data_IF_938513328011
#
_entry.id   IF_938513328011
#
_cell.length_a   1.000
_cell.length_b   1.000
_cell.length_c   1.000
_cell.angle_alpha   90.00
_cell.angle_beta   90.00
_cell.angle_gamma   90.00
#
_symmetry.space_group_name_H-M   'P 1'
#
loop_
_entity.id
_entity.type
_entity.pdbx_description
1 polymer ?
#
# COMPACT_ATOMS: atom_id res chain seq x y z
N UNK A 1 -3.83 -26.32 20.24
CA UNK A 1 -4.52 -25.47 19.76
C UNK A 1 -5.29 -25.53 18.49
N UNK A 2 -6.82 -25.68 18.53
CA UNK A 2 -7.90 -26.26 17.98
C UNK A 2 -7.66 -25.98 16.54
N UNK A 3 -7.86 -26.77 15.46
CA UNK A 3 -7.68 -26.18 14.22
C UNK A 3 -9.48 -25.24 14.05
N UNK A 4 -10.51 -25.78 14.33
CA UNK A 4 -12.00 -24.77 14.76
C UNK A 4 -11.45 -23.47 15.00
N UNK A 5 -10.52 -23.01 16.01
CA UNK A 5 -10.46 -21.69 16.54
C UNK A 5 -9.31 -21.28 15.64
N UNK A 6 -8.73 -21.79 14.34
CA UNK A 6 -8.12 -21.11 13.55
C UNK A 6 -8.70 -20.73 12.38
N UNK A 7 -10.28 -21.62 12.42
CA UNK A 7 -10.94 -21.71 10.84
C UNK A 7 -11.73 -20.51 11.31
N UNK A 8 -11.85 -20.16 12.55
CA UNK A 8 -12.79 -18.77 13.05
C UNK A 8 -11.94 -17.16 13.28
N UNK A 9 -10.91 -17.23 12.20
CA UNK A 9 -10.35 -16.08 12.19
C UNK A 9 -10.03 -15.63 10.78
N UNK A 10 -10.20 -16.73 9.71
CA UNK A 10 -10.58 -16.06 8.55
C UNK A 10 -11.60 -15.99 7.60
N UNK A 11 -11.25 -14.79 7.36
CA UNK A 11 -12.46 -13.87 6.45
C UNK A 11 -12.42 -14.01 5.05
N UNK A 12 -13.53 -14.92 4.43
CA UNK A 12 -12.54 -15.19 3.02
C UNK A 12 -13.30 -13.47 1.80
N UNK A 13 -12.13 -14.03 0.86
CA UNK A 13 -12.85 -12.93 -0.14
C UNK A 13 -13.89 -13.14 -0.57
N UNK A 14 -14.60 -12.05 -1.68
CA UNK A 14 -14.13 -11.12 -1.45
C UNK A 14 -13.94 -9.99 -0.39
N UNK A 15 -13.22 -8.98 -0.74
CA UNK A 15 -13.23 -8.10 0.95
C UNK A 15 -13.66 -6.66 0.70
N UNK A 16 -14.94 -6.44 1.23
CA UNK A 16 -15.42 -4.64 1.00
C UNK A 16 -14.59 -4.09 2.34
N UNK A 17 -13.83 -2.90 1.67
CA UNK A 17 -12.84 -1.94 2.75
C UNK A 17 -13.63 -0.44 2.51
N UNK A 18 -13.57 0.39 3.24
CA UNK A 18 -13.98 1.53 3.20
C UNK A 18 -13.12 2.27 4.53
N UNK A 19 -12.59 3.53 3.90
CA UNK A 19 -11.37 4.36 4.46
C UNK A 19 -10.80 5.55 4.19
N UNK A 20 -9.83 6.13 4.54
CA UNK A 20 -9.44 7.44 3.94
C UNK A 20 -7.64 6.65 3.69
N UNK A 21 -7.13 7.62 3.04
CA UNK A 21 -5.96 7.16 2.00
C UNK A 21 -4.77 8.25 2.06
N UNK A 22 -3.69 8.60 1.75
CA UNK A 22 -2.83 9.15 0.91
C UNK A 22 -1.92 8.60 0.21
N UNK A 23 -1.97 8.95 -1.16
CA UNK A 23 -1.17 8.46 -2.36
C UNK A 23 0.06 9.07 -2.94
N UNK A 24 0.93 8.46 -2.45
CA UNK A 24 2.35 9.68 -2.32
C UNK A 24 2.93 8.73 -3.62
N UNK A 25 3.13 9.98 -4.93
CA UNK A 25 3.82 9.22 -6.66
C UNK A 25 5.44 9.98 -6.33
N UNK A 26 6.25 9.00 -6.54
CA UNK A 26 7.44 9.12 -6.51
C UNK A 26 8.23 8.68 -7.60
N UNK A 27 9.41 9.62 -8.55
CA UNK A 27 9.75 8.93 -9.45
C UNK A 27 11.17 8.68 -8.67
N UNK A 28 11.60 7.30 -9.05
CA UNK A 28 12.66 6.44 -8.68
C UNK A 28 14.09 6.51 -9.52
N UNK A 29 15.40 6.96 -9.35
CA UNK A 29 16.12 6.67 -10.06
C UNK A 29 17.06 5.61 -10.53
N UNK A 30 17.50 4.66 -11.04
CA UNK A 30 18.42 3.69 -10.74
C UNK A 30 18.91 3.27 -9.72
N UNK A 31 19.85 4.58 -9.08
CA UNK A 31 20.87 4.47 -8.32
C UNK A 31 20.06 4.45 -7.08
N UNK A 32 18.67 4.81 -7.02
CA UNK A 32 17.85 4.84 -5.53
C UNK A 32 17.21 3.27 -5.55
N UNK A 33 17.16 2.63 -6.39
CA UNK A 33 15.87 1.17 -6.88
C UNK A 33 17.78 0.43 -6.31
N UNK A 34 18.75 0.79 -7.22
CA UNK A 34 20.23 0.12 -6.36
C UNK A 34 20.55 -0.29 -4.90
N UNK A 35 20.48 1.03 -4.70
CA UNK A 35 20.40 1.08 -3.04
C UNK A 35 19.44 0.80 -1.78
N UNK A 36 18.08 0.77 -2.69
CA UNK A 36 17.42 0.01 -1.70
C UNK A 36 16.91 -1.72 -2.33
N UNK A 37 17.63 -2.12 -2.20
CA UNK A 37 17.57 -3.31 -3.33
C UNK A 37 17.01 -4.68 -1.89
N UNK A 38 17.35 -4.71 -0.88
CA UNK A 38 16.84 -4.57 0.47
C UNK A 38 14.63 -5.16 0.45
N UNK A 39 14.25 -3.96 0.01
CA UNK A 39 12.81 -3.58 -0.49
C UNK A 39 12.25 -3.84 -1.37
N UNK A 40 13.29 -5.23 -2.42
CA UNK A 40 12.87 -5.79 -3.48
C UNK A 40 11.77 -5.21 -4.36
N UNK A 41 12.28 -4.01 -4.66
CA UNK A 41 12.20 -2.99 -5.61
C UNK A 41 12.36 -3.15 -6.99
N UNK A 42 11.65 -3.52 -8.00
CA UNK A 42 11.38 -3.92 -9.45
C UNK A 42 12.05 -3.10 -10.34
N UNK A 43 13.84 -3.70 -10.76
CA UNK A 43 14.85 -3.10 -11.04
C UNK A 43 14.30 -2.14 -12.43
N UNK A 44 15.23 -1.04 -12.69
CA UNK A 44 14.96 -0.28 -14.03
C UNK A 44 15.73 0.40 -14.17
N UNK A 45 16.37 0.64 -15.60
CA UNK A 45 17.49 0.71 -16.07
C UNK A 45 17.35 2.60 -16.29
N UNK A 46 16.08 3.06 -16.57
CA UNK A 46 15.80 4.45 -16.85
C UNK A 46 15.66 4.98 -15.36
N UNK A 47 14.42 4.34 -14.82
CA UNK A 47 14.21 4.87 -13.38
C UNK A 47 12.72 4.93 -13.70
N UNK A 48 11.80 4.77 -12.38
CA UNK A 48 10.48 5.06 -12.94
C UNK A 48 9.23 5.75 -11.54
N UNK A 49 8.38 5.74 -11.83
CA UNK A 49 7.08 5.87 -10.88
C UNK A 49 6.59 4.96 -10.38
N UNK A 50 6.71 5.54 -8.64
CA UNK A 50 6.70 4.64 -7.45
C UNK A 50 5.18 4.92 -6.70
N UNK A 51 4.26 3.87 -6.20
CA UNK A 51 3.63 4.45 -4.84
C UNK A 51 3.40 3.73 -4.27
N UNK A 52 3.61 5.39 -3.08
CA UNK A 52 3.53 4.96 -1.60
C UNK A 52 1.55 5.10 -1.09
N UNK A 53 1.74 3.95 -0.36
CA UNK A 53 -0.18 4.13 0.05
C UNK A 53 -0.10 4.13 1.90
N UNK A 54 -0.56 4.99 2.36
CA UNK A 54 -0.69 4.99 3.60
C UNK A 54 -1.91 5.11 3.84
N UNK A 55 -2.71 4.56 4.31
CA UNK A 55 -4.51 3.92 4.34
C UNK A 55 -4.88 3.45 5.72
N UNK A 56 -6.41 4.37 5.91
CA UNK A 56 -6.52 3.84 7.54
C UNK A 56 -8.33 3.19 6.63
N UNK A 57 -8.44 2.05 7.19
CA UNK A 57 -9.74 1.25 6.70
C UNK A 57 -10.52 1.57 8.21
N UNK A 58 -11.39 2.27 7.79
CA UNK A 58 -12.77 2.71 9.06
C UNK A 58 -13.33 1.60 8.84
N UNK A 59 -13.59 0.49 7.99
CA UNK A 59 -14.52 -0.53 7.47
C UNK A 59 -13.61 -1.99 7.13
N UNK A 60 -13.53 -3.30 7.57
CA UNK A 60 -12.92 -4.59 6.51
C UNK A 60 -13.67 -5.33 7.35
N UNK A 61 -13.63 -6.54 6.76
CA UNK A 61 -14.10 -7.93 7.60
C UNK A 61 -13.01 -8.13 8.72
N UNK A 62 -11.79 -7.36 9.06
CA UNK A 62 -11.52 -8.08 10.40
C UNK A 62 -11.11 -6.76 11.50
N UNK A 63 -12.23 -5.86 11.29
CA UNK A 63 -12.34 -4.37 11.57
C UNK A 63 -11.73 -3.57 10.91
N UNK A 64 -11.45 -2.36 12.00
CA UNK A 64 -10.59 -0.91 11.62
C UNK A 64 -9.06 -1.89 11.67
N UNK A 65 -8.26 -0.75 10.72
CA UNK A 65 -6.66 -1.27 10.43
C UNK A 65 -5.92 -0.03 10.06
N UNK A 66 -4.93 0.16 10.13
CA UNK A 66 -3.92 0.94 9.02
C UNK A 66 -3.02 0.17 8.60
N UNK A 67 -2.68 0.74 7.42
CA UNK A 67 -1.59 0.30 6.53
C UNK A 67 -0.90 1.39 5.72
N UNK A 68 0.86 0.54 5.52
CA UNK A 68 1.48 1.56 4.76
C UNK A 68 1.89 0.20 3.96
N UNK A 69 1.97 0.27 2.13
CA UNK A 69 2.71 -0.30 1.29
C UNK A 69 3.37 0.78 0.39
N UNK A 70 4.12 -0.36 -0.79
CA UNK A 70 4.84 0.00 -1.66
C UNK A 70 3.69 -0.35 -3.10
N UNK A 71 2.97 -0.04 -3.45
CA UNK A 71 2.64 -0.52 -4.92
C UNK A 71 3.62 -0.56 -6.05
N UNK A 72 4.28 -1.23 -6.36
CA UNK A 72 5.52 -1.21 -7.78
C UNK A 72 4.80 -1.63 -8.82
N UNK A 73 4.63 -0.52 -9.79
CA UNK A 73 4.10 -0.75 -11.10
C UNK A 73 5.57 -0.54 -12.05
N UNK A 74 5.95 -1.58 -12.36
CA UNK A 74 7.16 -1.64 -13.52
C UNK A 74 6.39 -1.07 -14.61
N UNK A 75 6.16 -0.59 -15.46
CA UNK A 75 5.64 -0.04 -16.27
C UNK A 75 6.18 -0.38 -17.89
N UNK A 76 7.42 -0.41 -17.92
CA UNK A 76 8.54 -0.44 -19.14
C UNK A 76 9.12 -2.34 -18.69
N UNK A 77 8.06 -3.14 -18.28
CA UNK A 77 9.02 -4.29 -18.29
C UNK A 77 7.29 -5.11 -19.08
N UNK A 78 8.34 -5.82 -20.12
CA UNK A 78 7.22 -6.91 -20.77
C UNK A 78 5.88 -7.54 -20.41
N UNK A 79 5.82 -7.82 -18.88
CA UNK A 79 4.90 -8.32 -18.47
C UNK A 79 3.81 -7.60 -17.46
N UNK A 80 4.28 -5.93 -17.35
CA UNK A 80 3.49 -5.23 -16.76
C UNK A 80 2.80 -5.81 -14.73
N UNK A 81 3.71 -6.40 -14.24
CA UNK A 81 3.35 -6.82 -13.40
C UNK A 81 3.56 -5.65 -12.09
N UNK A 82 2.13 -5.46 -11.78
CA UNK A 82 2.41 -4.96 -10.11
C UNK A 82 2.45 -5.81 -9.06
N UNK A 83 3.57 -5.32 -8.00
CA UNK A 83 3.70 -5.93 -7.27
C UNK A 83 3.47 -5.10 -5.96
N UNK A 84 3.29 -5.19 -4.29
CA UNK A 84 3.71 -4.90 -3.00
C UNK A 84 5.11 -5.63 -2.51
N UNK A 85 6.02 -5.17 -2.51
CA UNK A 85 7.28 -5.80 -2.01
C UNK A 85 7.55 -5.39 -0.90
N UNK A 86 6.71 -4.35 -0.33
CA UNK A 86 6.42 -4.17 1.25
C UNK A 86 5.39 -3.38 1.49
N UNK A 87 5.04 -3.90 3.05
CA UNK A 87 3.73 -3.44 3.37
C UNK A 87 3.50 -3.60 5.31
N UNK A 88 3.52 -2.53 5.92
CA UNK A 88 2.94 -2.69 7.23
C UNK A 88 1.29 -2.46 7.65
N UNK A 89 0.69 -3.15 8.69
CA UNK A 89 -0.34 -3.18 8.92
C UNK A 89 -0.61 -3.38 10.30
N UNK A 90 -1.98 -1.93 11.15
CA UNK A 90 -1.78 -2.62 12.45
C UNK A 90 -2.64 -3.21 12.73
N UNK A 91 -3.15 -5.03 12.34
CA UNK A 91 -3.75 -6.05 12.94
C UNK A 91 -3.54 -7.31 12.91
N UNK A 92 -3.21 -8.28 13.88
CA UNK A 92 -2.62 -9.28 13.48
C UNK A 92 -3.49 -9.79 13.00
N UNK A 93 -4.95 -9.99 12.40
CA UNK A 93 -6.04 -10.22 11.73
C UNK A 93 -5.80 -9.55 9.87
N UNK A 94 -5.31 -8.90 10.01
CA UNK A 94 -4.84 -8.14 8.52
C UNK A 94 -3.60 -8.97 7.84
N UNK A 95 -2.75 -9.19 8.72
CA UNK A 95 -1.38 -10.06 8.31
C UNK A 95 -2.11 -11.50 7.92
N UNK A 96 -2.24 -11.78 8.89
CA UNK A 96 -2.60 -13.56 8.89
C UNK A 96 -3.71 -14.10 7.31
N UNK A 97 -4.99 -12.82 7.34
CA UNK A 97 -5.65 -12.91 6.26
C UNK A 97 -4.57 -12.41 4.45
N UNK A 98 -4.10 -11.27 4.78
CA UNK A 98 -3.55 -11.17 3.66
C UNK A 98 -2.23 -12.11 3.08
N UNK A 99 -1.86 -12.54 3.84
CA UNK A 99 -0.95 -13.40 3.81
C UNK A 99 -1.05 -14.63 2.92
N UNK A 100 -2.75 -15.32 3.50
CA UNK A 100 -3.09 -16.70 2.97
C UNK A 100 -3.86 -16.63 1.57
N UNK A 101 -4.61 -15.08 1.59
CA UNK A 101 -5.39 -15.11 0.36
C UNK A 101 -5.09 -14.52 -0.53
N UNK A 102 -4.28 -13.94 -0.60
CA UNK A 102 -3.36 -12.82 -1.88
C UNK A 102 -1.64 -13.16 -1.69
N UNK A 103 -0.98 -13.31 -0.83
CA UNK A 103 0.06 -13.87 -0.68
C UNK A 103 1.01 -12.20 -0.49
N UNK A 104 0.01 -11.53 0.10
CA UNK A 104 0.71 -9.99 0.33
C UNK A 104 1.73 -10.44 1.48
N UNK A 105 3.14 -9.31 1.60
CA UNK A 105 3.96 -9.96 2.57
C UNK A 105 3.81 -9.06 3.96
N UNK A 106 2.50 -9.18 4.46
CA UNK A 106 2.42 -8.10 5.43
C UNK A 106 2.72 -8.48 6.75
N UNK A 107 3.53 -7.36 7.51
CA UNK A 107 4.22 -7.10 8.67
C UNK A 107 3.83 -6.46 9.62
N UNK A 108 3.37 -6.58 10.74
CA UNK A 108 2.65 -6.09 12.35
C UNK A 108 3.37 -5.04 12.52
N UNK A 109 2.72 -3.66 12.67
CA UNK A 109 3.68 -2.98 13.03
C UNK A 109 2.44 -2.14 13.69
N UNK A 110 2.99 -0.41 14.54
CA UNK A 110 2.23 0.27 15.07
C UNK A 110 1.69 1.17 14.63
N UNK A 111 0.90 2.03 14.50
CA UNK A 111 0.48 3.46 13.48
C UNK A 111 0.29 4.49 14.92
N UNK A 112 0.32 5.07 15.04
CA UNK A 112 0.24 6.27 15.50
C UNK A 112 -0.21 8.00 15.11
N UNK A 113 -1.40 8.41 14.96
CA UNK A 113 -1.86 9.51 14.45
C UNK A 113 -1.76 10.75 14.83
N UNK A 114 -1.47 11.66 14.63
CA UNK A 114 -2.20 13.29 15.26
C UNK A 114 -2.18 14.02 13.92
N UNK A 115 -3.73 14.09 13.90
CA UNK A 115 -4.37 14.92 13.05
C UNK A 115 -4.77 16.32 13.43
N UNK A 116 -3.90 17.58 13.10
CA UNK A 116 -4.31 18.90 12.91
C UNK A 116 -5.05 19.80 11.92
N UNK A 117 -5.80 20.14 11.22
CA UNK A 117 -6.73 20.38 10.73
C UNK A 117 -6.10 20.18 9.53
N UNK A 118 -5.33 20.92 8.56
CA UNK A 118 -4.68 20.49 7.36
C UNK A 118 -3.51 19.47 7.25
N UNK A 119 -2.84 19.49 8.74
CA UNK A 119 -1.90 18.73 8.54
C UNK A 119 -1.73 17.30 9.20
N UNK A 120 -1.47 15.98 8.82
CA UNK A 120 -1.27 14.87 9.31
C UNK A 120 -0.11 14.63 9.88
N UNK A 121 0.51 14.16 10.69
CA UNK A 121 1.92 13.28 11.75
C UNK A 121 0.85 11.72 11.60
N UNK A 122 1.93 10.57 10.84
CA UNK A 122 1.46 9.07 11.45
C UNK A 122 3.13 8.56 11.68
N UNK A 123 2.97 8.60 12.83
CA UNK A 123 4.73 7.48 13.59
C UNK A 123 4.21 5.89 13.24
N UNK A 124 5.06 5.38 12.75
CA UNK A 124 5.21 4.03 12.60
C UNK A 124 6.74 2.97 13.07
N UNK A 125 6.24 1.97 13.94
CA UNK A 125 6.91 1.64 14.96
C UNK A 125 6.65 0.01 14.68
N UNK A 126 8.24 -0.57 14.07
CA UNK A 126 8.25 -1.77 13.45
C UNK A 126 9.63 -2.22 14.46
N UNK A 127 9.81 -3.15 15.15
CA UNK A 127 10.59 -3.93 15.39
C UNK A 127 12.09 -2.76 16.40
N UNK A 128 11.25 -2.07 17.14
CA UNK A 128 11.95 -1.07 17.83
C UNK A 128 12.27 0.48 17.27
N UNK A 129 12.34 0.43 15.90
CA UNK A 129 12.34 1.27 15.00
C UNK A 129 11.24 2.01 15.00
N UNK A 130 11.57 3.52 14.48
CA UNK A 130 10.50 4.35 14.18
C UNK A 130 10.68 5.04 13.06
N UNK A 131 9.97 5.63 12.07
CA UNK A 131 9.56 6.58 11.52
C UNK A 131 8.14 7.26 11.17
N UNK A 132 8.21 8.22 10.96
CA UNK A 132 7.11 9.17 10.64
C UNK A 132 7.01 9.66 9.38
N UNK A 133 5.48 10.02 8.77
CA UNK A 133 5.40 10.97 7.56
C UNK A 133 4.74 12.07 8.15
N UNK A 134 4.96 12.67 7.46
CA UNK A 134 4.11 14.23 7.65
C UNK A 134 3.77 14.99 6.44
N UNK A 135 2.17 15.36 6.47
CA UNK A 135 1.50 15.25 5.37
C UNK A 135 0.67 16.44 5.47
N UNK A 136 0.77 17.21 4.60
CA UNK A 136 0.08 18.61 4.32
C UNK A 136 -1.07 18.60 2.97
N UNK A 137 -1.96 18.60 3.76
CA UNK A 137 -3.21 18.68 2.68
C UNK A 137 -3.34 20.07 2.65
N UNK A 138 -4.09 20.44 0.83
CA UNK A 138 -4.55 22.10 0.81
C UNK A 138 -5.57 22.45 1.39
N UNK A 139 -5.91 23.69 2.13
CA UNK A 139 -7.04 23.48 2.78
C UNK A 139 -8.34 23.91 1.60
N UNK A 140 -8.20 23.97 0.15
CA UNK A 140 -8.77 24.03 -0.64
C UNK A 140 -8.31 23.26 -1.58
N UNK A 141 -9.25 22.01 -1.68
CA UNK A 141 -8.75 21.43 -3.33
C UNK A 141 -9.89 20.48 -4.18
N UNK A 142 -9.85 20.99 -5.29
CA UNK A 142 -10.76 20.80 -6.36
C UNK A 142 -10.66 19.19 -6.00
N UNK A 143 -12.01 18.30 -6.07
CA UNK A 143 -12.28 16.81 -6.12
C UNK A 143 -12.37 16.48 -6.80
N UNK A 144 -11.41 14.87 -7.26
CA UNK A 144 -11.77 14.09 -8.72
C UNK A 144 -12.25 12.69 -8.48
N UNK A 145 -13.12 12.50 -8.96
CA UNK A 145 -13.78 10.79 -9.19
C UNK A 145 -12.60 10.14 -9.75
N UNK A 146 -12.28 9.08 -9.15
CA UNK A 146 -11.34 8.01 -9.94
C UNK A 146 -12.78 6.86 -9.44
N UNK A 147 -12.50 5.89 -10.52
CA UNK A 147 -13.50 4.94 -10.44
C UNK A 147 -12.28 3.30 -11.57
N UNK A 148 -11.87 2.37 -10.73
CA UNK A 148 -11.18 1.40 -11.45
C UNK A 148 -11.73 0.47 -12.73
N UNK A 149 -13.27 1.02 -12.86
CA UNK A 149 -13.78 0.49 -14.15
C UNK A 149 -13.00 0.85 -15.39
N UNK A 150 -12.86 2.67 -15.06
CA UNK A 150 -12.37 3.20 -16.39
C UNK A 150 -10.10 3.12 -16.47
N UNK A 151 -9.77 1.97 -15.74
CA UNK A 151 -8.84 1.52 -15.72
C UNK A 151 -8.53 0.41 -16.43
N UNK A 152 -7.62 0.08 -17.23
CA UNK A 152 -7.31 -1.02 -18.05
C UNK A 152 -6.66 -1.79 -16.89
N UNK A 153 -7.59 -3.26 -17.14
CA UNK A 153 -7.33 -4.01 -16.02
C UNK A 153 -6.28 -4.71 -15.74
N UNK A 154 -5.03 -4.49 -16.88
CA UNK A 154 -3.71 -5.13 -16.54
C UNK A 154 -2.88 -4.26 -16.37
N UNK A 155 -3.51 -2.61 -15.88
CA UNK A 155 -2.60 -1.33 -15.30
C UNK A 155 -3.68 -2.03 -13.51
N UNK A 156 -4.32 -2.75 -13.57
CA UNK A 156 -4.90 -3.67 -11.89
C UNK A 156 -4.63 -4.74 -11.25
N UNK A 157 -3.72 -4.95 -11.94
CA UNK A 157 -3.13 -6.20 -11.95
C UNK A 157 -2.15 -6.51 -10.85
N UNK A 158 -2.32 -6.87 -10.03
CA UNK A 158 -1.42 -7.07 -8.51
C UNK A 158 -0.76 -8.61 -8.54
N UNK A 159 0.48 -9.43 -8.61
CA UNK A 159 1.25 -10.06 -9.02
C UNK A 159 1.92 -10.59 -7.41
N UNK A 160 1.84 -11.86 -6.71
CA UNK A 160 2.20 -11.54 -5.73
C UNK A 160 3.31 -13.19 -5.68
N UNK A 161 4.26 -13.69 -4.54
CA UNK A 161 4.96 -14.47 -4.41
C UNK A 161 4.92 -14.92 -3.31
N UNK A 162 4.28 -16.12 -2.65
CA UNK A 162 4.41 -16.15 -1.13
C UNK A 162 4.83 -17.79 -0.67
N UNK A 163 5.51 -18.06 -0.28
CA UNK A 163 5.78 -19.46 0.03
C UNK A 163 5.73 -20.29 -0.74
N UNK A 164 6.48 -20.00 -1.98
CA UNK A 164 6.41 -20.65 -3.30
C UNK A 164 5.01 -21.22 -4.21
N UNK A 165 3.76 -20.58 -4.07
CA UNK A 165 2.65 -19.79 -4.48
C UNK A 165 2.68 -18.57 -5.46
N UNK A 166 2.16 -18.65 -6.61
CA UNK A 166 1.53 -17.44 -7.09
C UNK A 166 0.30 -16.84 -7.20
N UNK A 167 0.18 -15.97 -7.00
CA UNK A 167 -0.98 -15.50 -6.81
C UNK A 167 -1.39 -13.74 -7.57
N UNK A 168 -2.82 -13.86 -8.46
CA UNK A 168 -2.87 -12.90 -9.03
C UNK A 168 -4.56 -12.16 -9.12
N UNK A 169 -4.52 -10.74 -8.82
CA UNK A 169 -5.64 -10.24 -8.36
C UNK A 169 -5.97 -8.87 -8.69
N UNK A 170 -7.03 -8.20 -9.47
CA UNK A 170 -7.16 -7.07 -9.60
C UNK A 170 -8.67 -6.48 -8.45
N UNK A 171 -7.75 -5.74 -7.71
CA UNK A 171 -8.69 -4.60 -6.80
C UNK A 171 -9.42 -3.50 -7.66
N UNK A 172 -10.54 -3.44 -7.38
CA UNK A 172 -11.92 -2.67 -7.71
C UNK A 172 -11.94 -1.08 -6.96
N UNK A 173 -11.86 -0.79 -7.03
CA UNK A 173 -11.55 1.08 -6.27
C UNK A 173 -12.65 1.42 -6.80
N UNK A 174 -13.42 2.55 -6.29
CA UNK A 174 -13.65 4.06 -5.84
C UNK A 174 -13.59 5.13 -5.21
N UNK A 175 -13.02 6.08 -5.58
CA UNK A 175 -13.43 7.57 -4.38
C UNK A 175 -13.55 8.54 -4.84
N UNK A 176 -13.02 9.49 -4.34
CA UNK A 176 -12.04 10.86 -4.29
C UNK A 176 -11.55 11.33 -3.97
N UNK A 177 -10.22 12.38 -4.98
CA UNK A 177 -9.02 12.54 -5.23
C UNK A 177 -9.02 13.85 -4.79
N UNK A 178 -8.30 14.37 -3.83
CA UNK A 178 -8.00 15.94 -3.18
C UNK A 178 -6.28 15.91 -3.68
N UNK A 179 -5.87 17.07 -4.61
CA UNK A 179 -4.35 17.30 -4.32
C UNK A 179 -4.27 17.14 -3.15
N UNK A 180 -2.77 16.59 -2.61
CA UNK A 180 -1.72 16.96 -1.64
C UNK A 180 -0.73 17.70 -1.35
N UNK A 181 -0.45 18.67 -0.71
CA UNK A 181 0.29 19.99 -0.74
C UNK A 181 1.83 19.03 -0.68
N UNK A 182 2.26 18.40 0.00
CA UNK A 182 3.43 18.03 0.58
C UNK A 182 3.30 16.69 1.09
N UNK A 183 4.38 16.22 1.19
CA UNK A 183 4.53 14.71 2.09
C UNK A 183 6.00 14.55 2.01
N UNK A 184 6.54 14.72 3.55
CA UNK A 184 8.33 14.29 3.66
C UNK A 184 8.25 13.19 5.15
N UNK A 185 9.65 12.45 4.82
CA UNK A 185 9.73 11.22 6.27
C UNK A 185 10.86 11.89 6.92
N UNK A 186 11.08 11.03 8.05
CA UNK A 186 11.89 10.70 8.83
C UNK A 186 12.01 9.46 9.42
N UNK A 187 13.78 9.53 9.42
CA UNK A 187 13.73 8.05 10.08
C UNK A 187 13.21 6.75 9.47
N UNK A 188 13.39 7.05 8.06
CA UNK A 188 13.21 5.40 7.08
C UNK A 188 14.44 4.29 7.22
N UNK A 189 15.13 4.67 7.95
CA UNK A 189 16.58 3.62 7.52
C UNK A 189 15.81 2.22 8.04
N UNK A 190 16.03 0.96 7.73
CA UNK A 190 16.25 -0.11 7.61
C UNK A 190 15.07 -0.55 7.55
N UNK A 191 13.30 0.17 8.29
CA UNK A 191 12.24 -0.08 8.31
C UNK A 191 11.89 -0.02 6.79
N UNK A 192 11.83 1.45 6.21
CA UNK A 192 11.12 1.58 4.74
C UNK A 192 12.60 1.88 3.71
N UNK A 193 12.10 2.34 2.35
CA UNK A 193 13.02 3.44 1.52
C UNK A 193 13.05 4.57 2.11
N UNK A 194 14.25 5.26 1.68
CA UNK A 194 14.41 6.71 2.44
C UNK A 194 13.87 7.44 1.10
N UNK A 195 12.46 8.02 0.93
CA UNK A 195 11.39 8.74 0.02
C UNK A 195 12.10 9.92 0.14
N UNK A 196 12.49 10.74 0.71
CA UNK A 196 13.18 11.95 0.56
C UNK A 196 14.33 12.10 0.21
N UNK A 197 14.83 10.77 -0.61
CA UNK A 197 16.10 11.09 -1.77
C UNK A 197 15.17 10.47 -3.32
N UNK A 198 13.85 10.55 -3.23
CA UNK A 198 13.38 10.66 -4.22
C UNK A 198 12.57 11.56 -5.22
N UNK A 199 12.54 11.95 -5.92
CA UNK A 199 11.95 12.91 -6.66
C UNK A 199 10.13 12.80 -6.38
N UNK A 200 9.85 14.09 -5.53
CA UNK A 200 8.23 13.98 -4.88
C UNK A 200 7.77 14.49 -6.41
N UNK A 201 5.92 13.65 -6.49
CA UNK A 201 5.69 14.40 -7.96
C UNK A 201 4.59 14.05 -7.23
N UNK A 202 3.30 14.67 -8.28
CA UNK A 202 1.88 15.21 -7.54
C UNK A 202 1.11 13.80 -6.70
N UNK A 203 0.80 14.35 -5.84
CA UNK A 203 0.35 13.28 -4.57
C UNK A 203 -1.20 13.49 -4.32
N UNK A 204 -1.94 12.44 -3.64
CA UNK A 204 -3.62 13.01 -3.09
C UNK A 204 -3.42 12.61 -2.10
N UNK A 205 -4.34 13.22 -1.26
CA UNK A 205 -5.08 12.65 -0.29
C UNK A 205 -6.72 12.17 -0.62
N UNK A 206 -6.78 11.02 -0.47
CA UNK A 206 -8.16 10.65 -0.69
C UNK A 206 -9.40 10.38 0.67
N UNK A 207 -10.10 11.13 0.49
CA UNK A 207 -11.37 11.41 2.36
C UNK A 207 -11.87 10.36 1.80
N UNK A 208 -12.29 9.42 0.96
CA UNK A 208 -13.19 8.81 1.58
C UNK A 208 -13.07 7.59 -0.40
N UNK A 209 -12.75 6.48 0.27
CA UNK A 209 -12.61 5.61 -0.94
C UNK A 209 -13.84 4.03 -0.41
N UNK A 210 -14.06 3.20 -1.46
CA UNK A 210 -14.60 2.12 -1.15
C UNK A 210 -13.65 0.91 -2.09
N UNK A 211 -13.27 0.16 -1.29
CA UNK A 211 -11.90 -0.76 -2.32
C UNK A 211 -12.85 -2.30 -2.10
N UNK A 212 -12.64 -3.40 -3.23
CA UNK A 212 -12.81 -4.49 -3.14
C UNK A 212 -11.48 -4.94 -3.73
N UNK A 213 -11.48 -5.77 -2.78
CA UNK A 213 -10.21 -7.36 -3.15
C UNK A 213 -10.98 -8.57 -2.94
N UNK A 214 -10.89 -8.38 -4.56
CA UNK A 214 -11.39 -10.25 -4.93
C UNK A 214 -10.87 -11.35 -4.55
N UNK A 215 -10.87 -12.72 -4.74
CA UNK A 215 -10.31 -13.73 -4.48
C UNK A 215 -9.41 -13.98 -5.73
N UNK A 216 -7.57 -14.14 -5.81
CA UNK A 216 -6.65 -14.16 -5.60
C UNK A 216 -6.94 -15.51 -6.50
N UNK A 217 -6.36 -15.73 -7.88
CA UNK A 217 -6.27 -17.08 -8.69
C UNK A 217 -4.96 -17.51 -8.35
N UNK A 218 -4.89 -18.33 -7.82
CA UNK A 218 -3.53 -19.51 -7.19
C UNK A 218 -2.65 -20.16 -7.92
N UNK A 219 -1.36 -19.96 -8.52
CA UNK A 219 -1.04 -21.33 -9.29
C UNK A 219 0.49 -21.94 -8.51
N UNK A 220 0.78 -22.81 -8.29
CA UNK A 220 2.00 -23.58 -7.91
C UNK A 220 2.89 -23.05 -9.17
N UNK A 221 3.87 -22.71 -8.52
CA UNK A 221 5.45 -22.17 -9.61
C UNK A 221 5.75 -23.73 -10.25
#
# INVERSE_FOLDING_TARGET
MNEELIAKNFHHPPWHLHGDAFILNYWLTPNFIKSNQAFQLAPSPIGRVIQIMLVRYHKSPVGPYDELLILDHPLMSKRHLSSIPKIYVSTPASVMNGQRFWGIPKQLAQFEWVIKDDVVYCNISFQQQEMSLHLQKYKHSQTFYINSHHIPAQLLNIHQTWQGLHYQFSPQFRGKLCKLKQASWKNTLDIFPDFSQAKYLQSFYVPEFKLTLPSAKMNKK
#
